data_IF_087368632029
#
_entry.id   IF_087368632029
#
_cell.length_a   1.000
_cell.length_b   1.000
_cell.length_c   1.000
_cell.angle_alpha   90.00
_cell.angle_beta   90.00
_cell.angle_gamma   90.00
#
_symmetry.space_group_name_H-M   'P 1'
#
loop_
_entity.id
_entity.type
_entity.pdbx_description
1 polymer ?
#
# COMPACT_ATOMS: atom_id res chain seq x y z
N UNK A 1 11.36 -15.60 -0.27
CA UNK A 1 12.20 -13.80 -0.63
C UNK A 1 12.65 -13.52 0.40
N UNK A 2 13.93 -12.84 0.55
CA UNK A 2 14.78 -12.53 0.80
C UNK A 2 14.80 -11.38 1.45
N UNK A 3 15.60 -10.49 2.45
CA UNK A 3 15.21 -9.46 3.42
C UNK A 3 15.29 -8.22 1.61
N UNK A 4 16.46 -8.50 1.34
CA UNK A 4 16.87 -7.19 0.04
C UNK A 4 15.53 -7.37 -1.12
N UNK A 5 15.12 -8.61 -1.68
CA UNK A 5 13.98 -8.49 -2.48
C UNK A 5 13.05 -8.01 -1.60
N UNK A 6 12.20 -8.11 -0.60
CA UNK A 6 10.88 -7.92 -0.13
C UNK A 6 11.29 -6.28 0.42
N UNK A 7 11.79 -6.03 0.86
CA UNK A 7 12.45 -4.63 0.92
C UNK A 7 12.74 -3.91 -0.55
N UNK A 8 13.30 -4.09 -1.89
CA UNK A 8 13.51 -3.09 -2.42
C UNK A 8 11.80 -3.42 -3.07
N UNK A 9 11.34 -4.51 -3.00
CA UNK A 9 9.69 -4.27 -3.41
C UNK A 9 8.80 -3.25 -2.92
N UNK A 10 8.82 -3.39 -1.81
CA UNK A 10 8.45 -2.47 -0.67
C UNK A 10 8.42 -0.93 -1.15
N UNK A 11 9.67 -0.46 -0.71
CA UNK A 11 10.11 0.80 -1.42
C UNK A 11 9.86 0.99 -2.47
N UNK A 12 9.30 0.80 -3.85
CA UNK A 12 8.86 0.72 -4.71
C UNK A 12 7.32 1.20 -4.53
N UNK A 13 6.75 0.44 -4.28
CA UNK A 13 5.58 0.44 -3.62
C UNK A 13 4.94 1.57 -2.67
N UNK A 14 5.76 1.61 -2.03
CA UNK A 14 5.39 2.75 -0.87
C UNK A 14 5.56 3.95 -1.95
N UNK A 15 6.68 4.13 -2.71
CA UNK A 15 7.00 5.75 -3.56
C UNK A 15 5.64 5.25 -4.24
N UNK A 16 5.59 4.21 -5.38
CA UNK A 16 4.02 4.46 -5.83
C UNK A 16 2.98 4.80 -5.47
N UNK A 17 2.86 4.33 -4.22
CA UNK A 17 1.57 5.10 -3.14
C UNK A 17 1.51 6.31 -3.16
N UNK A 18 3.12 6.70 -2.05
CA UNK A 18 3.19 8.26 -2.47
C UNK A 18 2.69 9.17 -3.51
N UNK A 19 3.10 8.66 -4.63
CA UNK A 19 3.10 9.56 -5.77
C UNK A 19 1.12 9.33 -6.05
N UNK A 20 0.51 8.14 -6.09
CA UNK A 20 -0.83 8.23 -6.24
C UNK A 20 -1.54 9.32 -5.51
N UNK A 21 -0.89 9.14 -3.94
CA UNK A 21 -1.67 10.38 -3.80
C UNK A 21 -1.61 11.58 -3.74
N UNK A 22 -0.28 12.11 -4.08
CA UNK A 22 -0.18 13.40 -4.30
C UNK A 22 -0.92 13.89 -6.04
N UNK A 23 -0.71 12.92 -6.46
CA UNK A 23 -1.51 13.06 -7.69
C UNK A 23 -3.28 12.79 -7.34
N UNK A 24 -3.69 12.36 -6.58
CA UNK A 24 -4.83 12.40 -5.98
C UNK A 24 -5.32 13.77 -5.61
N UNK A 25 -4.47 14.27 -4.80
CA UNK A 25 -4.23 15.69 -3.89
C UNK A 25 -4.24 17.36 -5.07
N UNK A 26 -4.00 16.78 -6.23
CA UNK A 26 -4.00 17.60 -7.39
C UNK A 26 -5.11 17.85 -8.11
N UNK A 27 -6.40 18.94 -8.06
CA UNK A 27 -7.56 18.94 -8.86
C UNK A 27 -6.87 18.70 -10.07
N UNK A 28 -6.56 18.64 -10.70
CA UNK A 28 -5.95 18.91 -12.40
C UNK A 28 -5.86 17.23 -12.84
N UNK A 29 -4.32 16.92 -11.81
CA UNK A 29 -4.11 15.27 -12.11
C UNK A 29 -5.67 14.12 -11.77
N UNK A 30 -6.27 14.38 -10.55
CA UNK A 30 -7.33 13.79 -10.24
C UNK A 30 -8.45 13.61 -10.94
N UNK A 31 -8.55 14.49 -11.88
CA UNK A 31 -9.49 14.64 -13.76
C UNK A 31 -9.21 13.83 -14.32
N UNK A 32 -7.54 13.73 -14.79
CA UNK A 32 -7.09 13.35 -15.35
C UNK A 32 -7.00 11.81 -15.24
N UNK A 33 -6.79 11.45 -13.60
CA UNK A 33 -7.04 9.77 -13.53
C UNK A 33 -8.47 9.28 -13.74
N UNK A 34 -9.67 10.31 -13.12
CA UNK A 34 -11.10 9.57 -13.23
C UNK A 34 -11.11 9.64 -14.51
N UNK A 35 -10.82 10.57 -15.95
CA UNK A 35 -11.39 10.50 -17.35
C UNK A 35 -9.88 8.82 -17.90
N UNK A 36 -9.23 9.04 -17.29
CA UNK A 36 -8.72 7.87 -17.61
C UNK A 36 -9.26 5.91 -17.10
N UNK A 37 -9.48 6.50 -15.96
CA UNK A 37 -10.38 5.53 -15.70
C UNK A 37 -11.63 5.09 -16.34
N UNK A 38 -12.33 6.70 -16.36
CA UNK A 38 -13.63 6.09 -17.09
C UNK A 38 -13.53 5.38 -18.67
N UNK A 39 -12.39 5.95 -19.35
CA UNK A 39 -11.91 5.95 -21.11
C UNK A 39 -11.59 3.80 -20.89
N UNK A 40 -10.72 3.30 -19.69
CA UNK A 40 -10.72 1.95 -19.40
C UNK A 40 -11.83 1.34 -18.88
N UNK A 41 -12.59 1.61 -18.50
CA UNK A 41 -13.47 0.55 -18.32
C UNK A 41 -14.78 1.00 -19.30
N UNK A 42 -14.69 1.92 -20.24
CA UNK A 42 -15.51 1.92 -21.65
C UNK A 42 -15.26 0.98 -22.71
N UNK A 43 -13.61 0.95 -22.41
CA UNK A 43 -12.56 -0.32 -23.32
C UNK A 43 -14.06 -1.48 -22.86
N UNK A 44 -13.37 -1.48 -21.79
CA UNK A 44 -13.77 -3.05 -20.85
C UNK A 44 -14.60 -3.50 -21.30
N UNK A 45 -15.95 -2.57 -21.12
CA UNK A 45 -17.13 -2.68 -21.56
C UNK A 45 -17.33 -3.40 -22.89
N UNK A 46 -16.98 -2.27 -23.88
CA UNK A 46 -16.92 -2.67 -25.20
C UNK A 46 -16.18 -3.95 -25.60
N UNK A 47 -15.47 -4.21 -25.01
CA UNK A 47 -14.68 -5.38 -25.49
C UNK A 47 -15.32 -7.60 -24.93
N UNK A 48 -16.33 -6.93 -23.93
CA UNK A 48 -17.06 -7.89 -23.19
C UNK A 48 -18.46 -7.80 -23.76
N UNK A 49 -18.99 -6.66 -24.62
CA UNK A 49 -20.27 -6.49 -25.16
C UNK A 49 -21.11 -6.25 -23.74
N UNK A 50 -20.96 -5.79 -22.73
CA UNK A 50 -21.77 -5.05 -21.89
C UNK A 50 -22.12 -3.70 -21.83
N UNK A 51 -22.59 -3.35 -21.77
CA UNK A 51 -23.66 -1.74 -21.48
C UNK A 51 -22.64 -0.87 -20.67
N UNK A 52 -21.82 0.21 -21.65
CA UNK A 52 -20.93 0.86 -20.73
C UNK A 52 -21.77 1.29 -19.12
N UNK A 53 -21.40 1.05 -18.32
CA UNK A 53 -21.45 1.67 -16.82
C UNK A 53 -22.05 3.22 -16.61
N UNK A 54 -23.02 3.89 -16.29
CA UNK A 54 -23.56 4.87 -16.18
C UNK A 54 -22.72 5.33 -15.51
N UNK A 55 -22.30 6.98 -15.70
CA UNK A 55 -21.62 7.70 -15.02
C UNK A 55 -22.18 8.31 -13.56
N UNK A 56 -23.11 7.77 -13.01
CA UNK A 56 -24.27 8.22 -11.81
C UNK A 56 -23.83 7.59 -10.65
N UNK A 57 -23.45 6.29 -10.78
CA UNK A 57 -23.04 5.73 -9.75
C UNK A 57 -21.84 5.89 -9.14
N UNK A 58 -21.93 6.98 -8.78
CA UNK A 58 -20.42 7.30 -8.10
C UNK A 58 -21.42 6.43 -6.13
N UNK A 59 -20.65 5.90 -5.76
CA UNK A 59 -20.66 5.02 -4.47
C UNK A 59 -19.61 5.75 -4.21
N UNK A 60 -20.49 6.99 -2.96
CA UNK A 60 -19.36 7.78 -1.99
C UNK A 60 -19.12 6.72 -1.43
N UNK A 61 -18.14 6.59 -1.20
CA UNK A 61 -17.19 5.37 -0.08
C UNK A 61 -16.92 6.56 1.20
N UNK A 62 -18.03 5.69 2.13
CA UNK A 62 -18.04 6.45 3.83
C UNK A 62 -16.82 5.57 4.43
N UNK A 63 -15.58 6.40 4.54
CA UNK A 63 -14.50 5.67 5.54
C UNK A 63 -14.71 5.15 6.66
N UNK A 64 -15.89 5.72 7.48
CA UNK A 64 -15.99 5.04 8.68
C UNK A 64 -17.12 3.55 8.59
N UNK A 65 -17.76 3.87 7.65
CA UNK A 65 -18.45 2.23 7.54
C UNK A 65 -17.33 1.27 6.60
N UNK A 66 -16.44 1.48 6.35
CA UNK A 66 -15.87 0.70 5.18
C UNK A 66 -14.95 -0.13 5.92
N UNK A 67 -15.47 -1.67 5.12
CA UNK A 67 -14.68 -2.68 5.62
C UNK A 67 -13.22 -3.09 5.20
N UNK A 68 -12.13 -2.68 5.93
CA UNK A 68 -10.84 -2.24 5.12
C UNK A 68 -10.43 -3.95 4.65
N UNK A 69 -10.72 -5.09 5.35
CA UNK A 69 -10.29 -5.92 5.36
C UNK A 69 -11.16 -6.76 3.75
N UNK A 70 -12.39 -6.15 3.48
CA UNK A 70 -12.65 -6.53 2.28
C UNK A 70 -12.26 -6.14 0.66
N UNK A 71 -11.09 -4.95 1.32
CA UNK A 71 -10.54 -4.15 0.60
C UNK A 71 -9.84 -4.93 -1.07
N UNK A 72 -10.56 -5.22 -2.13
CA UNK A 72 -9.51 -6.19 -3.10
C UNK A 72 -8.32 -5.01 -3.37
N UNK A 73 -8.63 -3.66 -3.88
CA UNK A 73 -7.67 -2.90 -4.45
C UNK A 73 -6.97 -1.62 -3.67
N UNK A 74 -6.11 -1.47 -2.75
CA UNK A 74 -6.38 -0.29 -1.99
C UNK A 74 -5.82 0.92 -2.67
N UNK A 75 -5.42 0.99 -4.21
CA UNK A 75 -5.33 1.83 -5.00
C UNK A 75 -6.15 2.50 -5.32
N UNK A 76 -7.36 1.80 -5.43
CA UNK A 76 -9.26 2.34 -5.96
C UNK A 76 -9.91 1.29 -5.31
N UNK A 77 -10.70 2.32 -4.66
CA UNK A 77 -11.79 1.44 -3.47
C UNK A 77 -13.55 1.38 -4.51
N UNK A 78 -12.95 1.95 -6.08
CA UNK A 78 -14.47 1.81 -6.76
C UNK A 78 -14.61 3.18 -7.62
N UNK A 79 -14.87 3.85 -6.78
CA UNK A 79 -14.44 5.64 -7.51
C UNK A 79 -13.47 5.77 -8.12
N UNK A 80 -11.99 5.42 -7.56
CA UNK A 80 -10.79 5.85 -8.33
C UNK A 80 -10.11 6.52 -6.93
N UNK A 81 -10.73 6.15 -6.15
CA UNK A 81 -10.25 6.67 -4.49
C UNK A 81 -9.29 6.16 -3.95
N UNK A 82 -7.74 6.06 -4.17
CA UNK A 82 -6.83 5.27 -3.36
C UNK A 82 -7.27 5.47 -1.07
N UNK A 83 -6.98 4.23 -0.88
CA UNK A 83 -7.19 3.78 0.58
C UNK A 83 -6.22 5.13 1.30
N UNK A 84 -5.47 5.26 1.04
CA UNK A 84 -4.90 6.32 1.04
C UNK A 84 -4.60 7.97 1.02
N UNK A 85 -5.32 8.27 0.50
CA UNK A 85 -5.84 9.35 -0.28
C UNK A 85 -6.16 10.16 1.11
N UNK A 86 -6.07 10.36 1.81
CA UNK A 86 -6.16 11.23 3.25
C UNK A 86 -5.41 10.89 4.31
N UNK A 87 -4.14 10.25 3.75
CA UNK A 87 -2.85 9.94 4.81
C UNK A 87 -2.17 11.39 5.03
N UNK A 88 -1.82 11.45 6.48
CA UNK A 88 -0.84 12.32 6.67
C UNK A 88 0.60 11.57 6.81
N UNK A 89 1.66 13.16 7.19
CA UNK A 89 3.04 12.19 7.58
C UNK A 89 3.12 11.16 8.80
N UNK A 90 2.08 10.89 9.51
CA UNK A 90 1.98 9.81 10.72
C UNK A 90 0.71 8.47 10.09
N UNK A 91 0.28 8.70 9.28
CA UNK A 91 -0.02 7.70 8.75
C UNK A 91 1.03 6.93 8.47
N UNK A 92 1.64 7.55 7.28
CA UNK A 92 2.78 7.14 6.33
C UNK A 92 3.94 6.70 7.10
N UNK A 93 4.46 7.34 8.39
CA UNK A 93 5.30 6.59 9.16
C UNK A 93 5.05 5.59 9.80
N UNK A 94 3.58 5.61 10.47
CA UNK A 94 3.31 4.68 11.35
C UNK A 94 2.60 2.95 10.12
N UNK A 95 2.85 3.18 8.80
CA UNK A 95 3.07 2.43 7.93
C UNK A 95 4.22 1.63 7.50
N UNK A 96 4.94 2.84 7.49
CA UNK A 96 6.40 2.56 7.09
C UNK A 96 7.24 1.80 8.31
N UNK A 97 6.75 2.11 9.59
CA UNK A 97 7.75 1.44 10.77
C UNK A 97 6.78 -0.19 11.16
N UNK A 98 5.67 -0.22 10.43
CA UNK A 98 4.56 -1.60 10.46
C UNK A 98 5.30 -2.65 9.36
N UNK A 99 5.72 -1.96 8.26
CA UNK A 99 6.06 -2.53 7.05
C UNK A 99 7.43 -3.25 7.58
N UNK A 100 8.12 -1.85 8.27
CA UNK A 100 9.86 -2.31 8.35
C UNK A 100 9.83 -3.73 10.05
N UNK A 101 8.75 -3.58 10.79
CA UNK A 101 9.36 -4.73 11.39
C UNK A 101 8.12 -5.62 11.10
N UNK A 102 7.35 -5.67 10.21
CA UNK A 102 6.87 -6.94 9.38
C UNK A 102 8.27 -7.91 9.23
N UNK A 103 8.65 -7.08 7.97
CA UNK A 103 9.65 -8.09 7.28
C UNK A 103 10.98 -8.40 8.05
N UNK A 104 11.25 -7.25 8.79
CA UNK A 104 12.34 -7.95 10.24
C UNK A 104 12.51 -9.01 10.56
N UNK A 105 10.97 -9.48 11.04
CA UNK A 105 11.18 -10.18 11.83
C UNK A 105 10.50 -11.57 10.80
N UNK A 106 9.92 -11.37 9.78
CA UNK A 106 9.59 -12.74 8.69
C UNK A 106 11.30 -13.10 8.04
N UNK A 107 12.05 -12.11 7.92
CA UNK A 107 13.58 -11.94 7.23
C UNK A 107 14.36 -12.85 8.73
N UNK A 108 14.69 -12.24 10.07
CA UNK A 108 14.89 -12.97 10.72
C UNK A 108 15.00 -14.54 11.09
N UNK A 109 13.66 -15.11 11.29
CA UNK A 109 13.34 -16.28 11.16
C UNK A 109 14.20 -17.12 10.42
N UNK A 110 14.35 -16.48 8.81
CA UNK A 110 15.20 -16.94 7.91
C UNK A 110 16.20 -17.10 7.86
N UNK A 111 17.21 -16.46 8.34
CA UNK A 111 18.60 -15.34 8.16
C UNK A 111 19.17 -16.37 9.41
N UNK A 112 18.28 -16.40 10.41
CA UNK A 112 19.22 -16.78 11.75
C UNK A 112 19.33 -18.69 11.85
N UNK A 113 18.56 -19.04 11.00
CA UNK A 113 18.30 -20.87 10.68
C UNK A 113 18.74 -21.22 12.26
N UNK A 114 18.46 -21.18 13.27
CA UNK A 114 19.09 -21.46 15.02
C UNK A 114 17.91 -21.87 15.55
N UNK A 115 17.79 -23.23 15.19
CA UNK A 115 16.87 -24.00 16.27
C UNK A 115 16.73 -24.10 17.82
N UNK A 116 17.35 -23.53 17.96
CA UNK A 116 17.76 -22.92 20.22
C UNK A 116 16.97 -21.45 20.11
N UNK A 117 16.52 -20.70 18.74
CA UNK A 117 16.05 -19.80 18.82
C UNK A 117 14.84 -19.43 18.00
N UNK A 118 14.08 -19.45 18.66
CA UNK A 118 12.69 -19.82 17.99
C UNK A 118 12.03 -18.40 17.20
N UNK A 119 12.31 -17.39 18.29
CA UNK A 119 11.37 -16.32 18.01
C UNK A 119 12.40 -15.42 18.11
N UNK A 120 12.20 -13.99 17.78
CA UNK A 120 12.17 -12.75 18.31
C UNK A 120 12.14 -12.20 19.77
N UNK A 121 13.45 -11.71 20.37
CA UNK A 121 13.48 -10.90 21.54
C UNK A 121 13.16 -9.45 21.12
N UNK A 122 12.44 -8.55 22.04
CA UNK A 122 12.67 -7.35 21.82
C UNK A 122 13.72 -6.52 21.87
N UNK A 123 14.50 -6.92 23.06
CA UNK A 123 15.58 -6.58 23.16
C UNK A 123 16.94 -6.39 21.70
N UNK A 124 16.12 -7.42 20.58
CA UNK A 124 17.22 -7.25 19.49
C UNK A 124 16.80 -6.54 18.78
N UNK A 125 15.56 -6.26 19.04
CA UNK A 125 14.85 -4.94 17.81
C UNK A 125 16.06 -3.76 17.57
N UNK A 126 16.22 -2.96 18.36
CA UNK A 126 17.65 -2.02 17.78
C UNK A 126 17.94 -2.08 17.15
N UNK A 127 19.40 -3.76 17.18
CA UNK A 127 20.45 -4.33 16.72
C UNK A 127 19.90 -4.98 15.21
N UNK A 128 19.03 -5.52 15.38
CA UNK A 128 18.66 -6.17 13.73
C UNK A 128 17.74 -5.30 12.86
N UNK A 129 16.99 -4.08 13.51
CA UNK A 129 16.44 -2.96 13.04
C UNK A 129 17.88 -1.96 11.99
N UNK A 130 19.06 -2.20 13.13
CA UNK A 130 20.15 -1.44 12.20
C UNK A 130 20.52 -2.45 11.18
N UNK A 131 20.85 -3.48 11.67
CA UNK A 131 21.72 -4.89 10.38
C UNK A 131 21.00 -4.40 9.04
N UNK A 132 19.41 -4.46 9.44
CA UNK A 132 18.90 -4.66 7.85
C UNK A 132 18.42 -3.63 7.30
N UNK A 133 18.38 -2.40 8.42
CA UNK A 133 17.81 -1.09 7.12
C UNK A 133 19.04 0.08 7.41
N UNK A 134 20.14 -0.38 8.00
CA UNK A 134 21.11 1.08 8.35
C UNK A 134 20.45 2.34 9.14
N UNK A 135 19.75 1.92 9.53
CA UNK A 135 18.72 2.89 10.37
C UNK A 135 18.84 2.64 11.66
N UNK A 136 18.79 3.90 12.97
CA UNK A 136 18.19 3.82 14.07
C UNK A 136 16.85 3.45 14.54
N UNK A 137 16.61 2.97 15.38
CA UNK A 137 15.42 2.50 15.97
C UNK A 137 15.37 3.95 16.96
N UNK A 138 14.40 4.53 16.71
CA UNK A 138 14.05 5.73 17.48
C UNK A 138 13.67 7.07 16.92
#
# INVERSE_FOLDING_TARGET
>A
ESFKEAWTAWQKTLSEWRKLQQEWKDPSRRKALLAKKAEAKKKEAEEKGDEAPKEDAKMEIDFEELDVFAVEDVKDLGDGRPLFSDYVFEDWTLLSVRYELHILLHCFKKDLNDPDRPSFSEKDLAFYYNKYFKKQFG
#
